data_IF_265974432940
#
_entry.id   IF_265974432940
#
_cell.length_a   1.000
_cell.length_b   1.000
_cell.length_c   1.000
_cell.angle_alpha   90.00
_cell.angle_beta   90.00
_cell.angle_gamma   90.00
#
_symmetry.space_group_name_H-M   'P 1'
#
loop_
_entity.id
_entity.type
_entity.pdbx_description
1 polymer ?
#
# COMPACT_ATOMS: atom_id res chain seq x y z
N UNK A 1 66.30 26.41 40.99
CA UNK A 1 64.70 26.47 41.09
C UNK A 1 63.83 27.74 40.43
N UNK A 2 63.88 27.36 39.20
CA UNK A 2 63.03 28.05 38.25
C UNK A 2 62.27 27.84 37.07
N UNK A 3 61.20 27.60 36.98
CA UNK A 3 59.84 26.83 36.44
C UNK A 3 59.89 27.81 34.82
N UNK A 4 60.03 27.81 33.89
CA UNK A 4 59.89 27.78 32.57
C UNK A 4 58.08 27.62 31.99
N UNK A 5 57.43 27.96 31.31
CA UNK A 5 56.06 27.52 31.44
C UNK A 5 55.94 27.29 30.23
N UNK A 6 55.56 26.53 29.13
CA UNK A 6 55.49 25.54 27.87
C UNK A 6 53.99 25.88 27.47
N UNK A 7 53.79 26.47 26.37
CA UNK A 7 52.51 27.06 25.59
C UNK A 7 52.82 26.34 24.81
N UNK A 8 51.70 25.74 24.00
CA UNK A 8 51.88 25.06 22.63
C UNK A 8 50.18 26.13 21.68
N UNK A 9 51.26 26.01 21.04
CA UNK A 9 50.52 27.45 19.86
C UNK A 9 49.45 26.24 19.34
N UNK A 10 48.07 26.00 19.01
CA UNK A 10 47.09 25.47 18.19
C UNK A 10 46.54 27.09 18.02
N UNK A 11 47.13 26.66 16.36
CA UNK A 11 46.41 27.51 15.40
C UNK A 11 45.59 26.64 14.61
N UNK A 12 44.55 26.82 14.55
CA UNK A 12 43.53 27.18 13.26
C UNK A 12 43.50 26.33 12.80
N UNK A 13 42.86 25.28 12.29
CA UNK A 13 42.44 24.85 11.28
C UNK A 13 41.20 24.60 10.60
N UNK A 14 40.30 25.50 10.63
CA UNK A 14 38.43 26.04 10.69
C UNK A 14 38.55 26.16 9.23
N UNK A 15 38.47 25.08 8.42
CA UNK A 15 37.95 25.22 6.89
C UNK A 15 36.44 25.02 6.81
N UNK A 16 36.06 26.30 6.45
CA UNK A 16 34.39 26.34 6.54
C UNK A 16 33.91 25.32 5.35
N UNK A 17 33.03 24.45 5.82
CA UNK A 17 32.33 23.39 5.18
C UNK A 17 30.97 24.70 4.59
N UNK A 18 30.99 25.64 4.19
CA UNK A 18 29.96 25.83 3.30
C UNK A 18 29.63 25.35 1.93
N UNK A 19 29.93 24.78 1.92
CA UNK A 19 30.03 23.64 0.64
C UNK A 19 28.78 23.06 0.26
N UNK A 20 27.85 22.77 1.49
CA UNK A 20 26.47 22.29 0.52
C UNK A 20 25.87 23.35 -0.12
N UNK A 21 25.96 23.11 -1.25
CA UNK A 21 25.38 23.85 -2.32
C UNK A 21 23.67 23.15 -2.44
N UNK A 22 23.32 23.82 -2.12
CA UNK A 22 21.62 23.66 -2.31
C UNK A 22 21.53 22.78 -3.88
N UNK A 23 21.46 21.57 -3.73
CA UNK A 23 20.84 20.76 -4.90
C UNK A 23 19.42 20.97 -5.22
N UNK A 24 19.32 21.59 -6.08
CA UNK A 24 18.61 22.02 -6.52
C UNK A 24 17.35 21.17 -6.91
N UNK A 25 16.63 21.28 -5.93
CA UNK A 25 15.71 20.36 -5.85
C UNK A 25 15.05 19.72 -7.36
N UNK A 26 15.22 19.21 -8.01
CA UNK A 26 14.58 18.57 -9.19
C UNK A 26 13.22 18.50 -9.35
N UNK A 27 12.42 19.54 -10.00
CA UNK A 27 10.73 19.12 -10.15
C UNK A 27 10.67 17.71 -9.98
N UNK A 28 9.49 16.86 -9.25
CA UNK A 28 8.74 15.79 -9.71
C UNK A 28 8.56 15.24 -11.31
N UNK A 29 9.11 14.21 -11.72
CA UNK A 29 8.18 14.13 -13.05
C UNK A 29 7.13 14.51 -13.47
N UNK A 30 6.47 14.97 -14.34
CA UNK A 30 4.95 14.84 -14.57
C UNK A 30 4.82 13.97 -14.47
N UNK A 31 3.17 13.03 -14.07
CA UNK A 31 2.28 11.95 -13.83
C UNK A 31 2.16 11.67 -15.64
N UNK A 32 2.53 10.54 -15.84
CA UNK A 32 1.51 10.25 -16.90
C UNK A 32 -0.32 10.13 -17.06
N UNK A 33 -0.62 9.73 -18.17
CA UNK A 33 -2.53 10.11 -18.05
C UNK A 33 -3.19 8.88 -17.06
N UNK A 34 -3.73 9.22 -16.33
CA UNK A 34 -4.68 7.95 -16.25
C UNK A 34 -4.94 6.61 -17.08
N UNK A 35 -5.05 5.34 -17.05
CA UNK A 35 -4.98 4.55 -17.91
C UNK A 35 -6.61 4.32 -18.03
N UNK A 36 -7.86 3.81 -18.57
CA UNK A 36 -8.86 3.89 -18.92
C UNK A 36 -8.82 2.32 -18.83
N UNK A 37 -10.29 1.78 -18.64
CA UNK A 37 -10.24 0.21 -18.16
C UNK A 37 -9.58 -0.42 -19.54
N UNK A 38 -10.21 0.14 -20.89
CA UNK A 38 -9.90 -0.78 -21.64
C UNK A 38 -8.34 -0.90 -22.02
N UNK A 39 -7.67 0.04 -21.99
CA UNK A 39 -6.17 0.04 -21.83
C UNK A 39 -5.67 -0.78 -20.66
N UNK A 40 -6.26 -0.56 -19.92
CA UNK A 40 -5.39 -1.72 -18.61
C UNK A 40 -6.10 -3.34 -18.83
N UNK A 41 -6.94 -3.59 -19.17
CA UNK A 41 -7.55 -5.00 -19.83
C UNK A 41 -6.51 -5.02 -20.66
N UNK A 42 -6.57 -4.54 -22.03
CA UNK A 42 -5.40 -4.88 -23.32
C UNK A 42 -4.18 -5.13 -22.43
N UNK A 43 -3.78 -3.88 -21.57
CA UNK A 43 -2.10 -4.69 -21.19
C UNK A 43 -2.14 -5.79 -20.13
N UNK A 44 -3.07 -5.91 -19.24
CA UNK A 44 -3.15 -7.09 -18.52
C UNK A 44 -3.67 -8.24 -19.52
N UNK A 45 -4.46 -8.53 -20.61
CA UNK A 45 -4.09 -9.74 -21.64
C UNK A 45 -2.94 -10.11 -22.28
N UNK A 46 -2.54 -9.04 -22.99
CA UNK A 46 -1.02 -8.36 -23.34
C UNK A 46 -0.15 -9.64 -22.34
N UNK A 47 -0.23 -8.85 -21.17
CA UNK A 47 0.92 -9.40 -20.08
C UNK A 47 0.45 -10.85 -19.76
N UNK A 48 -0.71 -11.43 -19.34
CA UNK A 48 -1.38 -12.90 -19.38
C UNK A 48 -0.69 -13.92 -20.64
N UNK A 49 -0.65 -13.35 -21.42
CA UNK A 49 -0.58 -13.92 -23.16
C UNK A 49 1.42 -14.23 -23.00
N UNK A 50 1.92 -13.02 -22.89
CA UNK A 50 3.13 -13.45 -22.39
C UNK A 50 4.10 -14.44 -21.54
N UNK A 51 2.88 -14.38 -20.28
CA UNK A 51 3.71 -15.45 -19.19
C UNK A 51 3.44 -16.64 -19.69
N UNK A 52 2.19 -16.82 -20.66
CA UNK A 52 1.24 -18.06 -20.96
C UNK A 52 2.32 -18.42 -21.99
N UNK A 53 3.23 -17.92 -22.84
CA UNK A 53 3.85 -18.42 -24.04
C UNK A 53 5.31 -18.87 -23.80
N UNK A 54 5.36 -18.19 -21.94
CA UNK A 54 6.97 -18.33 -21.21
C UNK A 54 6.71 -19.96 -20.82
N UNK A 55 5.67 -20.44 -20.23
CA UNK A 55 5.57 -21.40 -19.68
C UNK A 55 5.50 -22.69 -21.32
N UNK A 56 4.90 -22.02 -21.88
CA UNK A 56 4.83 -23.06 -23.00
C UNK A 56 6.59 -22.85 -23.76
N UNK A 57 7.55 -22.60 -23.08
CA UNK A 57 8.58 -22.44 -23.23
C UNK A 57 9.05 -21.59 -25.08
N UNK A 58 8.30 -20.77 -25.05
CA UNK A 58 8.38 -20.04 -26.42
C UNK A 58 8.66 -18.21 -26.31
N UNK A 59 10.02 -18.42 -26.05
CA UNK A 59 10.96 -17.19 -25.81
C UNK A 59 10.39 -15.96 -26.98
N UNK A 60 9.88 -16.38 -27.95
CA UNK A 60 10.29 -15.63 -29.06
C UNK A 60 8.64 -15.22 -29.10
N UNK A 61 7.55 -15.72 -28.71
CA UNK A 61 6.23 -15.37 -28.51
C UNK A 61 5.77 -15.02 -27.19
N UNK A 62 6.44 -14.93 -26.47
CA UNK A 62 6.00 -14.07 -25.21
C UNK A 62 7.17 -12.43 -25.07
N UNK A 63 8.25 -12.79 -26.09
CA UNK A 63 8.52 -11.31 -26.33
C UNK A 63 7.47 -10.62 -27.28
N UNK A 64 7.23 -10.86 -28.57
CA UNK A 64 6.01 -10.62 -28.81
C UNK A 64 4.48 -9.60 -28.04
N UNK A 65 4.38 -10.70 -27.47
CA UNK A 65 3.24 -9.87 -26.55
C UNK A 65 3.78 -9.29 -25.46
N UNK A 66 4.69 -9.18 -25.01
CA UNK A 66 5.78 -8.01 -24.57
C UNK A 66 6.18 -6.99 -25.05
N UNK A 67 6.11 -6.33 -26.15
CA UNK A 67 6.61 -5.60 -27.36
C UNK A 67 4.65 -5.05 -27.51
N UNK A 68 3.73 -5.23 -27.37
CA UNK A 68 2.55 -4.76 -27.23
C UNK A 68 2.22 -4.39 -26.32
N UNK A 69 2.82 -4.53 -24.94
CA UNK A 69 3.27 -3.57 -23.40
C UNK A 69 3.40 -1.86 -24.40
N UNK A 70 4.60 -1.57 -25.16
CA UNK A 70 5.61 -0.68 -25.38
C UNK A 70 3.83 -0.16 -26.61
N UNK A 71 3.40 -0.48 -26.92
CA UNK A 71 2.63 -0.32 -28.00
C UNK A 71 1.25 0.24 -27.11
N UNK A 72 0.88 -0.22 -26.01
CA UNK A 72 -0.08 0.42 -25.15
C UNK A 72 0.09 1.78 -24.05
N UNK A 73 1.35 1.25 -23.37
CA UNK A 73 2.13 2.05 -22.90
C UNK A 73 3.50 2.67 -23.23
N UNK A 74 3.97 3.35 -23.90
CA UNK A 74 4.63 4.43 -24.79
C UNK A 74 5.74 4.75 -23.24
N UNK A 75 7.17 4.21 -23.56
CA UNK A 75 8.09 4.32 -22.16
C UNK A 75 7.72 3.66 -21.04
N UNK A 76 6.62 2.98 -21.23
CA UNK A 76 6.55 2.20 -19.57
C UNK A 76 7.48 1.18 -19.45
N UNK A 77 7.55 1.23 -18.35
CA UNK A 77 9.07 0.69 -17.63
C UNK A 77 8.45 -0.77 -17.36
N UNK A 78 7.49 -1.53 -17.39
CA UNK A 78 7.05 -2.48 -17.42
C UNK A 78 7.12 -3.94 -18.66
N UNK A 79 7.38 -3.06 -19.61
CA UNK A 79 7.40 -3.75 -20.60
C UNK A 79 8.95 -4.51 -20.68
N UNK A 80 9.46 -3.45 -20.50
CA UNK A 80 11.43 -4.09 -20.49
C UNK A 80 11.44 -4.71 -19.09
N UNK A 81 10.81 -4.62 -17.98
CA UNK A 81 10.64 -5.54 -16.68
C UNK A 81 10.52 -7.45 -16.99
N UNK A 82 9.16 -7.33 -18.23
CA UNK A 82 8.61 -8.50 -18.22
C UNK A 82 9.60 -9.60 -19.25
N UNK A 83 10.40 -8.25 -20.25
CA UNK A 83 11.17 -8.99 -20.81
C UNK A 83 12.45 -9.43 -20.33
N UNK A 84 13.07 -8.38 -19.35
CA UNK A 84 13.92 -8.86 -18.56
C UNK A 84 13.71 -10.46 -18.10
N UNK A 85 12.48 -10.54 -17.15
CA UNK A 85 12.13 -11.66 -16.91
C UNK A 85 12.00 -13.22 -17.92
N UNK A 86 11.53 -12.85 -19.01
CA UNK A 86 11.80 -13.81 -20.54
C UNK A 86 12.83 -13.87 -20.51
N UNK A 87 14.02 -13.49 -20.93
CA UNK A 87 15.31 -13.44 -21.22
C UNK A 87 16.06 -14.05 -20.24
N UNK A 88 15.84 -14.15 -19.06
CA UNK A 88 15.99 -14.82 -17.71
C UNK A 88 15.51 -15.62 -17.54
N UNK A 89 14.26 -16.15 -17.21
CA UNK A 89 14.07 -17.45 -17.62
C UNK A 89 14.79 -18.39 -18.73
N UNK A 90 15.16 -17.84 -19.96
CA UNK A 90 15.75 -18.59 -21.08
C UNK A 90 16.87 -18.54 -20.89
N UNK A 91 17.59 -18.06 -19.82
CA UNK A 91 19.08 -18.42 -19.56
C UNK A 91 20.11 -17.23 -19.75
N UNK A 92 19.46 -16.41 -20.82
CA UNK A 92 19.89 -15.39 -21.87
C UNK A 92 20.04 -13.96 -20.44
N UNK A 93 21.48 -14.33 -19.79
CA UNK A 93 21.32 -13.22 -18.61
C UNK A 93 22.05 -12.05 -19.07
N UNK A 94 22.88 -12.19 -20.26
CA UNK A 94 22.84 -10.24 -20.56
C UNK A 94 21.86 -9.68 -21.06
N UNK A 95 20.83 -9.81 -21.98
CA UNK A 95 19.91 -9.60 -22.13
C UNK A 95 18.90 -9.64 -21.09
N UNK A 96 18.86 -10.08 -20.59
CA UNK A 96 17.94 -9.60 -19.12
C UNK A 96 18.31 -8.62 -18.10
N UNK A 97 19.80 -8.66 -18.15
CA UNK A 97 20.93 -7.55 -17.17
C UNK A 97 20.21 -6.15 -17.61
N UNK A 98 20.86 -6.12 -19.44
CA UNK A 98 20.26 -5.25 -20.45
C UNK A 98 18.69 -4.86 -20.30
N UNK A 99 17.90 -5.55 -21.00
CA UNK A 99 16.17 -5.14 -20.42
C UNK A 99 15.83 -4.64 -19.25
N UNK A 100 16.47 -4.90 -17.85
CA UNK A 100 16.18 -4.45 -16.66
C UNK A 100 17.07 -3.34 -16.32
N UNK A 101 18.14 -2.74 -16.85
CA UNK A 101 18.78 -1.87 -16.82
C UNK A 101 17.75 -0.29 -17.93
N UNK A 102 17.41 -1.08 -18.87
CA UNK A 102 16.15 0.18 -19.67
C UNK A 102 14.77 0.13 -18.72
N UNK A 103 14.68 -0.80 -17.89
CA UNK A 103 13.25 -0.62 -17.23
C UNK A 103 13.42 0.27 -16.11
N UNK A 104 14.56 0.16 -15.60
CA UNK A 104 15.14 1.00 -14.31
C UNK A 104 15.38 2.34 -14.72
N UNK A 105 15.77 2.63 -15.93
CA UNK A 105 15.67 4.00 -16.81
C UNK A 105 14.26 4.90 -16.95
N UNK A 106 13.62 3.63 -17.91
CA UNK A 106 12.23 4.22 -17.50
C UNK A 106 11.16 4.69 -16.61
N UNK A 107 12.07 3.93 -15.54
CA UNK A 107 11.63 4.77 -13.74
C UNK A 107 10.78 3.50 -13.15
N UNK A 108 11.41 1.61 -13.54
CA UNK A 108 11.19 0.86 -13.08
C UNK A 108 11.95 1.11 -11.60
N UNK A 109 11.09 0.53 -9.99
CA UNK A 109 11.95 1.16 -8.91
C UNK A 109 11.08 -0.48 -7.94
N UNK A 110 11.30 -1.38 -8.35
CA UNK A 110 10.69 -2.54 -7.11
C UNK A 110 11.49 -3.14 -6.67
N UNK A 111 12.76 -2.60 -5.69
CA UNK A 111 13.93 -3.56 -5.57
C UNK A 111 13.52 -5.05 -4.71
N UNK A 112 12.54 -5.20 -4.23
CA UNK A 112 11.76 -6.20 -3.59
C UNK A 112 11.16 -7.12 -4.77
N UNK A 113 10.14 -6.90 -5.45
CA UNK A 113 9.77 -7.68 -6.43
C UNK A 113 11.31 -8.03 -7.73
N UNK A 114 12.29 -7.18 -7.63
CA UNK A 114 13.48 -7.73 -8.50
C UNK A 114 14.53 -8.82 -8.18
N UNK A 115 14.29 -8.58 -6.44
CA UNK A 115 14.77 -9.54 -5.63
C UNK A 115 14.40 -10.99 -5.32
N UNK A 116 13.25 -11.26 -5.19
CA UNK A 116 12.39 -12.16 -5.51
C UNK A 116 11.85 -12.96 -6.72
N UNK A 117 12.18 -12.10 -7.80
CA UNK A 117 11.58 -12.92 -8.88
C UNK A 117 12.79 -13.79 -9.33
N UNK A 118 11.97 -15.23 -9.38
CA UNK A 118 13.01 -16.00 -9.84
C UNK A 118 13.63 -15.98 -11.02
N UNK A 119 13.01 -15.69 -12.03
CA UNK A 119 12.84 -15.32 -13.65
C UNK A 119 14.37 -14.67 -13.37
N UNK A 120 15.10 -13.79 -12.05
CA UNK A 120 15.68 -13.20 -12.50
C UNK A 120 17.24 -13.51 -12.12
N UNK A 121 16.82 -14.81 -11.22
CA UNK A 121 18.04 -15.37 -10.21
C UNK A 121 19.94 -14.61 -11.70
N UNK A 122 19.62 -15.48 -12.24
CA UNK A 122 21.02 -15.08 -13.06
C UNK A 122 21.38 -14.06 -13.48
N UNK A 123 20.59 -12.59 -13.72
CA UNK A 123 21.27 -11.58 -13.05
C UNK A 123 21.55 -11.53 -12.44
N UNK A 124 21.12 -11.27 -10.67
CA UNK A 124 20.91 -11.47 -9.31
C UNK A 124 22.80 -12.25 -9.26
N UNK A 125 22.81 -13.17 -9.58
CA UNK A 125 24.07 -14.30 -9.84
C UNK A 125 25.36 -13.20 -10.24
N UNK A 126 25.13 -12.51 -11.38
CA UNK A 126 25.95 -11.70 -12.29
C UNK A 126 26.88 -10.57 -11.41
N UNK A 127 27.75 -10.17 -11.94
CA UNK A 127 28.37 -8.93 -11.19
C UNK A 127 28.01 -7.49 -11.26
N UNK A 128 26.96 -7.47 -11.90
CA UNK A 128 26.24 -5.99 -12.18
C UNK A 128 25.02 -5.57 -10.81
N UNK A 129 24.74 -7.20 -10.68
CA UNK A 129 23.31 -7.22 -9.34
C UNK A 129 23.51 -6.07 -8.87
N UNK A 130 24.76 -6.01 -7.77
CA UNK A 130 25.07 -4.47 -6.61
C UNK A 130 24.98 -3.25 -7.43
N UNK A 131 25.17 -3.32 -8.48
CA UNK A 131 24.62 -1.78 -9.45
C UNK A 131 23.06 -1.48 -9.57
N UNK A 132 22.67 -2.45 -10.37
CA UNK A 132 21.01 -2.61 -10.30
C UNK A 132 20.32 -2.30 -9.06
N UNK A 133 20.78 -3.25 -8.19
CA UNK A 133 19.71 -3.26 -6.59
C UNK A 133 20.08 -1.59 -5.98
N UNK A 134 20.99 -0.98 -6.33
CA UNK A 134 21.50 0.55 -5.88
C UNK A 134 20.88 1.46 -6.38
N UNK A 135 20.50 1.48 -8.16
CA UNK A 135 19.83 2.01 -8.55
C UNK A 135 17.93 1.29 -8.36
N UNK A 136 17.48 0.35 -8.64
CA UNK A 136 16.47 0.10 -7.79
C UNK A 136 16.25 0.87 -6.55
N UNK A 137 16.80 0.56 -5.91
CA UNK A 137 16.75 1.24 -4.24
C UNK A 137 16.79 3.00 -4.27
N UNK A 138 17.44 3.17 -4.82
CA UNK A 138 17.59 4.92 -5.36
C UNK A 138 16.03 5.54 -5.85
N UNK A 139 15.81 4.59 -7.20
CA UNK A 139 14.64 4.51 -7.67
C UNK A 139 13.09 5.30 -6.88
N UNK A 140 13.26 3.76 -5.98
CA UNK A 140 12.71 3.74 -4.82
C UNK A 140 12.15 4.88 -3.63
N UNK A 141 13.40 5.09 -3.10
CA UNK A 141 13.65 6.18 -2.36
C UNK A 141 13.34 8.06 -2.91
N UNK A 142 13.32 8.00 -4.23
CA UNK A 142 13.05 9.51 -4.73
C UNK A 142 11.52 8.97 -5.16
N UNK A 143 10.60 7.71 -5.45
CA UNK A 143 9.23 7.59 -5.61
C UNK A 143 8.35 8.29 -4.13
N UNK A 144 9.12 7.89 -2.89
CA UNK A 144 8.81 7.60 -1.78
C UNK A 144 8.61 9.17 -1.30
N UNK A 145 10.15 9.75 -1.75
CA UNK A 145 10.45 11.18 -1.72
C UNK A 145 8.90 11.94 -2.57
N UNK A 146 9.05 11.54 -3.50
CA UNK A 146 8.45 12.43 -4.07
C UNK A 146 6.74 12.68 -3.72
N UNK A 147 6.52 11.23 -3.38
CA UNK A 147 4.82 11.14 -2.67
C UNK A 147 4.71 11.78 -1.21
N UNK A 148 5.98 11.61 -0.33
CA UNK A 148 6.02 12.52 0.78
C UNK A 148 5.67 13.77 0.73
N UNK A 149 6.40 14.36 -0.74
CA UNK A 149 6.30 15.96 -0.79
C UNK A 149 4.90 16.36 -1.53
N UNK A 150 4.32 15.45 -2.25
CA UNK A 150 2.62 15.59 -2.86
C UNK A 150 1.77 15.83 -1.28
N UNK A 151 1.97 15.25 -0.46
CA UNK A 151 1.01 15.45 0.74
C UNK A 151 1.50 16.85 1.13
N UNK A 152 2.43 17.54 1.10
CA UNK A 152 2.15 18.98 1.93
C UNK A 152 1.92 19.59 1.22
N UNK A 153 1.79 19.84 -0.16
CA UNK A 153 1.39 20.72 -1.04
C UNK A 153 -0.17 21.45 -1.80
N UNK A 154 -1.06 20.91 -0.89
CA UNK A 154 -2.15 20.58 -1.68
C UNK A 154 -3.13 22.30 -1.21
N UNK A 155 -3.50 22.45 -1.65
CA UNK A 155 -4.24 24.13 -2.39
C UNK A 155 -5.81 23.70 -2.16
N UNK A 156 -6.63 23.60 -1.19
CA UNK A 156 -8.09 23.45 -1.33
C UNK A 156 -8.90 24.29 -2.45
N UNK A 157 -8.24 26.04 -2.24
CA UNK A 157 -8.73 26.60 -3.74
C UNK A 157 -8.73 26.14 -5.31
N UNK A 158 -7.82 25.40 -5.76
CA UNK A 158 -8.15 24.52 -6.67
C UNK A 158 -9.34 23.65 -7.33
N UNK A 159 -9.80 23.06 -6.26
CA UNK A 159 -10.48 21.69 -6.41
C UNK A 159 -12.24 22.37 -6.86
N UNK A 160 -12.97 21.56 -7.44
CA UNK A 160 -13.86 21.90 -8.14
C UNK A 160 -15.27 22.43 -7.21
N UNK A 161 -16.08 23.03 -6.97
CA UNK A 161 -17.10 23.52 -5.95
C UNK A 161 -18.44 22.34 -6.63
N UNK A 162 -18.61 21.92 -5.71
CA UNK A 162 -19.41 20.76 -6.01
C UNK A 162 -21.11 21.23 -4.94
N UNK A 163 -22.33 21.32 -6.30
CA UNK A 163 -23.77 21.35 -5.49
C UNK A 163 -24.07 20.69 -4.38
N UNK A 164 -23.81 19.04 -4.42
CA UNK A 164 -24.32 18.17 -3.16
C UNK A 164 -23.51 17.32 -2.93
N UNK A 165 -22.86 16.73 -1.42
CA UNK A 165 -22.32 15.76 -0.95
C UNK A 165 -21.75 14.59 -2.31
N UNK A 166 -23.31 14.34 -2.63
CA UNK A 166 -23.23 13.10 -3.86
C UNK A 166 -22.33 13.61 -5.44
N UNK A 167 -22.47 14.44 -5.38
CA UNK A 167 -21.94 14.81 -6.84
C UNK A 167 -20.87 14.61 -6.51
N UNK A 168 -20.04 15.61 -5.06
CA UNK A 168 -18.72 15.23 -5.04
C UNK A 168 -18.11 13.58 -4.83
N UNK A 169 -19.17 12.79 -3.90
CA UNK A 169 -18.96 11.20 -3.90
C UNK A 169 -18.56 10.67 -5.42
N UNK A 170 -19.67 11.03 -6.19
CA UNK A 170 -19.31 10.39 -7.51
C UNK A 170 -18.54 10.97 -7.92
N UNK A 171 -17.61 11.98 -8.68
CA UNK A 171 -16.85 12.95 -9.17
C UNK A 171 -15.32 11.93 -8.53
N UNK A 172 -14.80 12.13 -7.23
CA UNK A 172 -14.35 11.42 -7.27
C UNK A 172 -14.23 9.77 -7.01
N UNK A 173 -15.36 9.48 -7.23
CA UNK A 173 -15.25 7.63 -7.65
C UNK A 173 -15.00 7.12 -9.03
N UNK A 174 -15.41 8.51 -9.71
CA UNK A 174 -15.07 8.13 -11.09
C UNK A 174 -13.38 8.60 -11.40
N UNK A 175 -12.71 9.35 -10.41
CA UNK A 175 -11.22 9.49 -10.49
C UNK A 175 -10.45 8.41 -9.82
N UNK A 176 -11.39 8.14 -9.42
CA UNK A 176 -10.15 7.07 -8.38
C UNK A 176 -10.27 5.48 -9.42
N UNK A 177 -11.01 5.30 -10.35
CA UNK A 177 -11.29 3.70 -11.26
C UNK A 177 -10.31 4.25 -11.92
N UNK A 178 -9.69 5.16 -12.81
CA UNK A 178 -8.60 5.55 -13.56
C UNK A 178 -7.32 5.34 -12.65
N UNK A 179 -7.08 5.70 -11.70
CA UNK A 179 -6.05 5.58 -10.62
C UNK A 179 -6.04 4.03 -10.06
N UNK A 180 -6.92 3.65 -9.97
CA UNK A 180 -6.60 1.99 -9.49
C UNK A 180 -6.12 1.12 -11.15
N UNK A 181 -6.58 1.46 -11.83
CA UNK A 181 -6.36 0.64 -13.01
C UNK A 181 -4.82 0.97 -13.28
N UNK A 182 -3.65 1.71 -12.76
CA UNK A 182 -2.89 2.36 -12.80
C UNK A 182 -1.58 1.37 -12.27
N UNK A 183 -2.23 0.58 -11.36
CA UNK A 183 -1.54 -0.57 -10.73
C UNK A 183 -0.92 -1.54 -12.11
N UNK A 184 -1.80 -1.82 -12.55
CA UNK A 184 -1.92 -2.39 -13.79
C UNK A 184 -0.54 -2.49 -14.94
N UNK A 185 -0.98 -1.12 -15.16
CA UNK A 185 0.34 -0.55 -16.15
C UNK A 185 1.20 -0.05 -16.20
N UNK A 186 1.61 0.64 -14.63
CA UNK A 186 2.47 1.56 -14.74
C UNK A 186 3.51 1.08 -12.94
N UNK A 187 4.43 1.09 -13.14
CA UNK A 187 5.31 1.50 -11.68
C UNK A 187 4.95 1.04 -10.86
N UNK A 188 4.62 0.61 -9.78
CA UNK A 188 3.97 0.78 -8.24
C UNK A 188 4.38 2.28 -7.64
N UNK A 189 5.47 2.87 -7.66
CA UNK A 189 5.64 4.31 -7.78
C UNK A 189 4.77 5.50 -8.21
N UNK A 190 4.51 5.05 -9.49
CA UNK A 190 4.10 5.99 -10.34
C UNK A 190 2.14 6.24 -10.21
N UNK A 191 1.89 4.42 -10.21
CA UNK A 191 0.67 4.47 -9.55
C UNK A 191 0.38 4.83 -8.19
N UNK A 192 1.09 4.75 -6.99
CA UNK A 192 0.94 5.28 -6.27
C UNK A 192 0.62 6.07 -6.01
N UNK A 193 1.67 7.07 -6.77
CA UNK A 193 1.14 8.91 -6.32
C UNK A 193 0.36 9.30 -7.46
N UNK A 194 -0.53 8.77 -8.50
CA UNK A 194 -1.53 8.67 -9.29
C UNK A 194 -3.34 8.80 -7.75
N UNK A 195 -3.07 7.52 -7.52
CA UNK A 195 -3.75 7.15 -6.22
C UNK A 195 -3.72 8.38 -5.55
N UNK A 196 -2.25 8.74 -4.66
CA UNK A 196 -2.35 9.77 -3.80
C UNK A 196 -2.92 10.84 -4.25
N UNK A 197 -2.53 11.18 -5.21
CA UNK A 197 -2.76 13.03 -5.63
C UNK A 197 -4.69 12.65 -5.70
N UNK A 198 -5.36 11.64 -6.36
CA UNK A 198 -6.74 11.84 -6.80
C UNK A 198 -7.25 11.78 -5.03
N UNK A 199 -6.66 10.79 -3.83
CA UNK A 199 -7.10 10.84 -2.60
C UNK A 199 -6.63 12.48 -1.84
N UNK A 200 -5.79 12.72 -2.56
CA UNK A 200 -5.56 14.44 -1.40
C UNK A 200 -6.33 15.51 -2.44
N UNK A 201 -6.67 15.35 -3.57
CA UNK A 201 -7.61 16.21 -4.04
C UNK A 201 -9.19 16.14 -3.25
N UNK A 202 -9.26 14.89 -3.33
CA UNK A 202 -10.81 14.04 -2.77
C UNK A 202 -10.91 15.00 -1.04
N UNK A 203 -9.62 14.54 -0.41
CA UNK A 203 -9.66 15.40 1.11
C UNK A 203 -9.82 16.95 0.92
N UNK A 204 -8.73 17.34 -0.01
CA UNK A 204 -9.13 18.86 -0.36
C UNK A 204 -10.55 19.67 -0.74
N UNK A 205 -11.13 18.87 -1.80
CA UNK A 205 -12.88 18.82 -2.16
C UNK A 205 -13.63 18.71 -0.82
N UNK A 206 -13.53 17.76 -0.08
CA UNK A 206 -14.31 17.82 1.28
C UNK A 206 -14.29 18.89 2.31
N UNK A 207 -13.03 19.53 2.32
CA UNK A 207 -12.39 20.28 3.19
C UNK A 207 -13.57 21.85 2.84
N UNK A 208 -13.33 22.34 1.34
CA UNK A 208 -14.09 23.26 0.73
C UNK A 208 -15.14 22.87 0.76
N UNK A 209 -15.80 22.15 0.59
CA UNK A 209 -17.33 21.80 0.49
C UNK A 209 -17.72 22.14 1.80
N UNK A 210 -17.04 21.49 2.54
CA UNK A 210 -17.25 21.99 4.64
C UNK A 210 -17.70 23.42 4.56
N UNK A 211 -16.61 24.64 4.05
CA UNK A 211 -16.58 25.82 4.27
C UNK A 211 -18.01 26.46 2.83
N UNK A 212 -17.87 25.94 1.91
CA UNK A 212 -19.15 26.53 0.95
C UNK A 212 -20.55 25.80 1.60
N UNK A 213 -21.10 24.75 2.47
CA UNK A 213 -21.95 24.43 2.25
C UNK A 213 -22.14 24.43 4.30
N UNK A 214 -22.19 25.03 5.21
CA UNK A 214 -21.92 25.06 6.36
C UNK A 214 -23.11 24.48 6.58
N UNK A 215 -24.59 24.20 6.03
CA UNK A 215 -25.22 23.34 6.74
C UNK A 215 -25.16 22.06 5.87
N UNK A 216 -23.92 21.31 5.72
CA UNK A 216 -24.10 20.00 5.32
C UNK A 216 -23.25 19.71 6.86
N UNK A 217 -23.74 18.29 7.13
CA UNK A 217 -23.78 17.42 8.06
C UNK A 217 -22.80 17.68 8.86
N UNK A 218 -21.93 17.60 9.65
CA UNK A 218 -20.32 17.85 10.22
C UNK A 218 -19.90 16.42 10.46
N UNK A 219 -21.09 15.39 10.76
CA UNK A 219 -20.73 14.01 10.89
C UNK A 219 -20.50 13.64 9.37
N UNK A 220 -21.26 13.73 8.63
CA UNK A 220 -21.10 13.20 7.39
C UNK A 220 -19.71 13.25 6.39
N UNK A 221 -19.30 14.75 6.62
CA UNK A 221 -18.05 15.32 6.48
C UNK A 221 -16.74 14.62 7.09
N UNK A 222 -16.94 14.69 8.10
CA UNK A 222 -15.36 13.77 8.91
C UNK A 222 -15.96 11.98 8.01
N UNK A 223 -17.04 11.60 8.92
CA UNK A 223 -16.73 10.33 7.90
C UNK A 223 -16.79 9.82 6.49
N UNK A 224 -16.43 10.93 5.74
CA UNK A 224 -16.34 11.03 4.06
C UNK A 224 -14.70 11.09 4.55
N UNK A 225 -13.90 12.18 5.18
CA UNK A 225 -12.60 12.19 5.69
C UNK A 225 -11.75 10.50 6.01
N UNK A 226 -12.87 10.48 6.79
CA UNK A 226 -12.28 9.43 7.72
C UNK A 226 -11.69 7.83 6.24
N UNK A 227 -13.00 8.29 5.92
CA UNK A 227 -12.74 7.13 4.75
C UNK A 227 -11.99 7.59 3.68
N UNK A 228 -12.09 8.54 3.15
CA UNK A 228 -10.50 8.83 2.01
C UNK A 228 -9.34 8.58 2.87
N UNK A 229 -9.15 9.18 4.11
CA UNK A 229 -8.15 8.74 4.83
C UNK A 229 -7.45 7.56 4.79
N UNK A 230 -8.31 6.22 5.36
CA UNK A 230 -8.59 4.84 5.37
C UNK A 230 -7.77 4.58 4.13
N UNK A 231 -8.16 4.65 2.68
CA UNK A 231 -7.51 4.04 1.54
C UNK A 231 -5.61 4.81 1.39
N UNK A 232 -5.65 5.58 2.42
CA UNK A 232 -3.95 6.21 2.22
C UNK A 232 -3.02 4.96 2.22
N UNK A 233 -3.11 3.74 3.01
CA UNK A 233 -2.59 2.85 3.55
C UNK A 233 -2.27 1.16 2.77
N UNK A 234 -3.35 1.63 1.66
CA UNK A 234 -3.22 0.91 0.35
C UNK A 234 -2.47 0.94 -0.77
N UNK A 235 -1.61 2.49 -0.78
CA UNK A 235 -0.67 2.74 -1.51
C UNK A 235 0.60 2.14 -0.83
N UNK A 236 0.97 1.95 -2.02
CA UNK A 236 2.67 1.06 -1.66
C UNK A 236 2.33 0.05 -0.85
N UNK A 237 0.96 -0.57 -0.47
CA UNK A 237 1.39 -1.83 0.86
C UNK A 237 2.22 -2.04 1.47
N UNK A 238 2.57 -0.86 1.96
CA UNK A 238 3.08 -0.46 3.37
C UNK A 238 2.26 -0.06 4.52
N UNK A 239 2.27 -0.46 5.80
CA UNK A 239 1.74 -0.10 6.44
C UNK A 239 1.94 1.59 7.14
N UNK A 240 1.05 2.38 6.96
CA UNK A 240 0.21 3.34 7.80
C UNK A 240 1.86 4.75 8.07
N UNK A 241 2.40 4.60 6.88
CA UNK A 241 3.39 5.48 6.88
C UNK A 241 2.37 6.99 6.40
N UNK A 242 1.84 7.13 5.62
CA UNK A 242 1.30 8.00 4.85
C UNK A 242 -0.27 8.38 5.74
N UNK A 243 -0.37 9.64 5.71
CA UNK A 243 -1.66 9.63 6.29
C UNK A 243 -2.14 9.65 8.17
N UNK A 244 -1.17 8.61 8.63
CA UNK A 244 -1.35 8.17 9.71
C UNK A 244 -1.77 9.39 11.06
N UNK A 245 -1.56 10.21 11.25
CA UNK A 245 -1.74 11.17 12.28
C UNK A 245 -3.16 11.89 11.96
N UNK A 246 -3.61 12.36 10.51
CA UNK A 246 -4.78 12.83 10.08
C UNK A 246 -5.93 12.03 10.49
N UNK A 247 -5.47 10.74 10.23
CA UNK A 247 -6.66 9.36 10.33
C UNK A 247 -6.83 9.51 11.61
N UNK A 248 -5.75 9.52 12.42
CA UNK A 248 -6.44 9.25 14.21
C UNK A 248 -7.21 10.28 14.27
N UNK A 249 -6.44 11.34 14.11
CA UNK A 249 -7.30 12.66 14.66
C UNK A 249 -9.13 13.04 13.70
N UNK A 250 -8.93 12.28 12.55
CA UNK A 250 -10.36 12.66 12.34
C UNK A 250 -11.21 11.23 13.08
N UNK A 251 -10.74 10.63 13.67
CA UNK A 251 -11.19 9.08 14.31
C UNK A 251 -11.41 9.67 15.49
N UNK A 252 -10.35 10.36 16.11
CA UNK A 252 -10.84 10.94 17.65
C UNK A 252 -11.92 12.03 17.51
N UNK A 253 -11.89 13.18 16.80
CA UNK A 253 -12.80 13.60 16.30
C UNK A 253 -14.45 13.37 16.69
N UNK A 254 -14.25 12.21 15.52
CA UNK A 254 -15.97 11.51 15.46
C UNK A 254 -16.05 10.83 16.72
N UNK A 255 -15.33 10.63 17.03
CA UNK A 255 -15.60 9.40 18.53
C UNK A 255 -15.56 10.40 20.00
N UNK A 256 -15.66 12.02 20.21
CA UNK A 256 -15.75 12.97 21.08
C UNK A 256 -16.82 13.81 20.39
N UNK A 257 -17.68 13.90 19.17
CA UNK A 257 -18.26 14.32 18.86
C UNK A 257 -20.07 13.27 18.64
N UNK A 258 -19.59 12.40 18.07
CA UNK A 258 -20.59 11.32 17.49
C UNK A 258 -20.61 9.66 18.26
N UNK A 259 -19.79 9.45 19.54
CA UNK A 259 -19.61 8.33 20.32
C UNK A 259 -20.20 7.74 19.96
N UNK A 260 -21.89 7.23 19.83
CA UNK A 260 -23.08 6.48 19.64
C UNK A 260 -23.43 6.52 18.52
N UNK A 261 -23.00 6.98 17.49
CA UNK A 261 -23.06 7.01 16.12
C UNK A 261 -22.39 5.71 15.75
N UNK A 262 -23.34 5.00 14.07
CA UNK A 262 -22.85 4.06 13.66
C UNK A 262 -21.31 4.10 13.20
N UNK A 263 -21.01 5.35 12.98
CA UNK A 263 -19.59 5.79 12.40
C UNK A 263 -18.52 5.46 13.34
N UNK A 264 -18.51 6.03 14.70
CA UNK A 264 -18.14 5.65 16.29
C UNK A 264 -17.23 4.49 16.21
N UNK A 265 -17.83 3.06 15.97
CA UNK A 265 -16.97 1.78 15.82
C UNK A 265 -16.33 1.51 14.22
N UNK A 266 -16.58 2.61 13.31
CA UNK A 266 -15.39 2.49 11.93
C UNK A 266 -14.13 3.62 12.64
N UNK A 267 -14.22 4.19 13.24
CA UNK A 267 -13.64 5.41 14.21
C UNK A 267 -12.59 4.75 15.00
N UNK A 268 -13.04 4.09 15.75
CA UNK A 268 -12.90 3.46 16.80
C UNK A 268 -11.51 2.47 15.93
N UNK A 269 -12.17 0.96 14.87
CA UNK A 269 -11.68 0.28 14.09
C UNK A 269 -10.19 0.49 13.65
N UNK A 270 -10.76 2.09 12.61
CA UNK A 270 -9.38 2.63 11.48
C UNK A 270 -8.24 3.31 12.96
N UNK A 271 -8.62 3.90 13.68
CA UNK A 271 -7.97 4.12 15.09
C UNK A 271 -7.03 2.82 15.39
N UNK A 272 -7.43 2.04 15.40
CA UNK A 272 -6.78 0.81 15.96
C UNK A 272 -6.01 0.33 15.14
N UNK A 273 -6.18 0.37 13.77
CA UNK A 273 -5.68 -0.05 12.59
C UNK A 273 -4.48 0.68 12.36
N UNK A 274 -4.63 1.88 12.34
CA UNK A 274 -3.71 3.18 12.35
C UNK A 274 -2.23 3.31 13.21
N UNK A 275 -2.67 2.69 14.41
CA UNK A 275 -2.42 3.15 15.87
C UNK A 275 -0.88 1.36 15.42
N UNK A 276 -2.07 0.50 15.66
CA UNK A 276 -1.01 -0.81 15.06
C UNK A 276 -0.19 -1.00 14.02
N UNK A 277 -0.37 -0.77 12.88
CA UNK A 277 0.12 -1.19 11.41
C UNK A 277 1.09 -0.01 11.01
N UNK A 278 0.83 0.94 11.89
CA UNK A 278 1.74 2.42 12.16
C UNK A 278 3.07 1.84 12.58
N UNK A 279 3.27 0.44 13.88
CA UNK A 279 4.63 0.68 14.19
C UNK A 279 4.93 -0.97 13.88
N UNK A 280 4.81 -1.02 12.32
CA UNK A 280 5.20 -2.58 11.45
C UNK A 280 6.09 -1.80 10.52
N UNK A 281 7.17 -1.52 11.07
CA UNK A 281 8.65 -0.85 10.09
C UNK A 281 8.98 -2.08 8.82
N UNK A 282 8.69 -1.51 8.27
CA UNK A 282 9.55 -2.67 7.04
C UNK A 282 8.83 -4.02 6.94
N UNK A 283 9.24 -4.88 6.53
CA UNK A 283 8.94 -5.81 6.05
C UNK A 283 8.90 -7.23 7.84
N UNK A 284 8.67 -6.57 8.01
CA UNK A 284 8.45 -7.07 9.51
C UNK A 284 6.68 -7.71 9.73
N UNK A 285 6.35 -8.70 8.83
CA UNK A 285 5.25 -9.44 9.03
C UNK A 285 4.71 -10.14 9.92
N UNK A 286 5.73 -10.74 11.12
CA UNK A 286 5.70 -11.08 12.13
C UNK A 286 6.19 -10.66 13.45
N UNK A 287 4.93 -10.18 13.86
CA UNK A 287 4.85 -9.29 15.28
C UNK A 287 4.92 -10.33 16.15
N UNK A 288 6.03 -9.62 17.23
CA UNK A 288 6.03 -10.34 19.18
C UNK A 288 4.40 -10.54 19.01
N UNK A 289 4.44 -11.91 19.90
CA UNK A 289 2.84 -12.35 19.92
C UNK A 289 2.46 -11.54 20.88
N UNK A 290 3.27 -11.50 22.07
CA UNK A 290 2.68 -9.89 22.93
C UNK A 290 1.98 -8.59 22.35
N UNK A 291 2.55 -8.42 21.03
CA UNK A 291 2.40 -7.01 20.33
C UNK A 291 0.93 -7.33 19.75
N UNK A 292 0.87 -8.54 19.29
CA UNK A 292 -0.73 -9.56 18.44
C UNK A 292 -1.89 -9.35 19.56
N UNK A 293 -1.28 -9.53 20.89
CA UNK A 293 -1.79 -10.14 21.98
C UNK A 293 -3.09 -8.61 22.59
N UNK A 294 -1.70 -7.54 22.57
CA UNK A 294 -2.74 -6.20 22.85
C UNK A 294 -3.48 -5.57 21.92
N UNK A 295 -3.06 -5.77 20.52
CA UNK A 295 -4.40 -5.34 19.18
C UNK A 295 -5.32 -5.92 19.22
N UNK A 296 -5.32 -7.34 19.41
CA UNK A 296 -6.38 -8.67 19.47
C UNK A 296 -7.66 -8.02 20.60
N UNK A 297 -7.35 -7.67 22.27
CA UNK A 297 -7.47 -6.96 23.31
C UNK A 297 -7.78 -5.52 22.84
N UNK A 298 -7.41 -5.05 22.08
CA UNK A 298 -7.81 -3.28 21.73
C UNK A 298 -9.11 -3.47 20.77
N UNK A 299 -9.11 -4.43 20.10
CA UNK A 299 -10.14 -4.96 18.80
C UNK A 299 -11.62 -5.35 19.45
N UNK A 300 -10.70 -6.41 20.13
CA UNK A 300 -12.19 -6.72 21.10
C UNK A 300 -12.89 -5.50 21.72
N UNK A 301 -12.34 -4.67 22.41
CA UNK A 301 -12.52 -3.62 23.18
C UNK A 301 -13.34 -2.65 22.17
N UNK A 302 -13.07 -2.42 20.82
CA UNK A 302 -14.16 -2.23 19.83
C UNK A 302 -14.80 -2.75 19.75
N UNK A 303 -15.13 -4.11 19.70
CA UNK A 303 -16.11 -4.93 19.00
C UNK A 303 -17.15 -5.01 19.89
N UNK A 304 -16.86 -4.97 21.51
CA UNK A 304 -17.74 -4.93 22.85
C UNK A 304 -18.36 -3.52 23.17
N UNK A 305 -17.80 -2.59 22.58
CA UNK A 305 -18.38 -0.83 22.76
C UNK A 305 -19.24 -0.69 21.61
N UNK A 306 -19.14 -1.54 20.29
CA UNK A 306 -20.20 -1.44 19.46
C UNK A 306 -20.56 -2.46 18.73
N UNK A 307 -21.61 -3.14 19.83
CA UNK A 307 -21.46 -4.81 19.12
C UNK A 307 -23.18 -4.47 17.93
N UNK A 308 -22.76 -5.48 17.09
CA UNK A 308 -23.74 -5.93 16.16
C UNK A 308 -23.25 -4.64 14.95
N UNK A 309 -22.48 -3.84 15.07
CA UNK A 309 -22.35 -3.09 13.96
C UNK A 309 -21.48 -2.91 13.20
N UNK A 310 -21.46 -2.89 11.70
CA UNK A 310 -20.13 -2.97 10.67
C UNK A 310 -18.81 -3.13 11.31
N UNK A 311 -18.55 -1.90 11.68
CA UNK A 311 -17.47 -1.67 12.04
C UNK A 311 -16.81 -2.51 13.99
N UNK A 312 -18.10 -2.92 14.41
CA UNK A 312 -17.60 -3.43 15.54
C UNK A 312 -17.44 -5.17 15.39
N UNK A 313 -18.17 -5.32 14.36
CA UNK A 313 -18.05 -6.91 13.60
C UNK A 313 -16.61 -7.31 12.84
N UNK A 314 -16.14 -6.16 11.75
CA UNK A 314 -15.10 -6.16 11.14
C UNK A 314 -13.96 -6.01 12.66
N UNK A 315 -13.72 -5.27 13.33
CA UNK A 315 -12.85 -5.70 14.46
C UNK A 315 -12.67 -6.81 15.17
N UNK A 316 -13.99 -7.94 15.25
CA UNK A 316 -13.50 -8.73 16.25
C UNK A 316 -13.30 -9.77 15.01
N UNK A 317 -13.68 -9.88 13.71
CA UNK A 317 -12.70 -10.56 12.76
C UNK A 317 -11.48 -10.36 12.41
N UNK A 318 -11.26 -9.15 12.35
CA UNK A 318 -9.73 -8.73 12.46
C UNK A 318 -8.97 -9.37 13.88
N UNK A 319 -9.51 -9.02 14.63
CA UNK A 319 -9.15 -9.65 15.83
C UNK A 319 -9.09 -11.35 15.98
N UNK A 320 -9.81 -12.08 15.59
CA UNK A 320 -9.79 -13.62 15.02
C UNK A 320 -8.81 -14.02 14.25
N UNK A 321 -8.29 -12.87 13.15
CA UNK A 321 -7.59 -13.36 12.37
C UNK A 321 -5.93 -13.26 12.68
N UNK A 322 -6.01 -11.51 13.41
CA UNK A 322 -4.29 -11.57 13.72
C UNK A 322 -4.26 -12.94 14.88
N UNK A 323 -5.05 -13.32 15.78
CA UNK A 323 -5.11 -14.24 16.33
C UNK A 323 -4.65 -15.87 16.09
N UNK A 324 -5.06 -16.16 14.63
CA UNK A 324 -4.55 -16.94 14.31
C UNK A 324 -3.33 -17.14 13.25
N UNK A 325 -3.13 -16.07 13.23
CA UNK A 325 -1.64 -16.09 12.42
C UNK A 325 -0.64 -16.35 13.49
N UNK A 326 -0.61 -16.21 14.64
CA UNK A 326 0.38 -16.38 15.86
C UNK A 326 -0.04 -17.71 16.17
N UNK A 327 -1.14 -18.20 15.99
CA UNK A 327 -1.85 -19.71 17.53
C UNK A 327 -2.79 -20.47 16.43
N UNK A 328 -2.04 -20.63 14.78
CA UNK A 328 -2.63 -21.03 14.23
C UNK A 328 -3.07 -22.80 14.44
N UNK A 329 -2.42 -23.61 15.55
CA UNK A 329 -2.29 -24.56 16.26
C UNK A 329 -3.64 -24.48 17.13
N UNK A 330 -3.72 -23.13 18.17
CA UNK A 330 -4.36 -23.34 19.22
C UNK A 330 -5.85 -23.00 19.40
N UNK A 331 -6.42 -23.76 18.71
CA UNK A 331 -7.97 -23.71 18.18
C UNK A 331 -8.84 -23.33 19.98
N UNK A 332 -8.42 -23.85 21.17
CA UNK A 332 -9.38 -23.56 22.30
C UNK A 332 -8.90 -21.98 22.71
N UNK A 333 -7.77 -21.54 22.00
CA UNK A 333 -7.69 -19.98 22.39
C UNK A 333 -8.81 -18.92 20.84
N UNK A 334 -8.73 -19.66 20.34
CA UNK A 334 -9.39 -19.28 18.40
C UNK A 334 -11.20 -19.53 19.08
N UNK A 335 -11.73 -20.55 19.40
CA UNK A 335 -13.09 -20.92 19.92
C UNK A 335 -13.73 -19.35 19.92
N UNK A 336 -13.36 -18.94 21.39
CA UNK A 336 -14.08 -18.04 22.04
C UNK A 336 -14.46 -16.92 20.77
N UNK A 337 -13.06 -16.74 20.56
CA UNK A 337 -13.27 -15.26 19.44
C UNK A 337 -14.21 -15.29 17.73
N UNK A 338 -14.07 -16.76 17.57
CA UNK A 338 -15.37 -17.41 16.59
C UNK A 338 -16.67 -17.25 17.39
N UNK A 339 -17.27 -17.62 18.67
CA UNK A 339 -18.26 -17.63 19.07
C UNK A 339 -18.99 -16.05 19.13
N UNK A 340 -17.91 -15.18 19.59
CA UNK A 340 -17.96 -14.25 19.98
C UNK A 340 -18.71 -13.21 18.44
N UNK A 341 -17.54 -14.11 17.25
CA UNK A 341 -18.42 -12.92 15.81
C UNK A 341 -19.36 -13.70 15.49
N UNK A 342 -19.75 -15.10 15.70
CA UNK A 342 -21.12 -15.97 15.01
C UNK A 342 -22.10 -15.26 15.83
N UNK A 343 -21.85 -14.96 17.04
CA UNK A 343 -23.21 -14.43 17.45
C UNK A 343 -23.19 -12.75 17.35
N UNK A 344 -22.74 -12.16 17.50
CA UNK A 344 -22.65 -10.77 17.21
C UNK A 344 -23.18 -10.29 15.51
N UNK A 345 -22.54 -10.98 14.78
CA UNK A 345 -22.20 -10.39 13.74
C UNK A 345 -22.75 -11.62 12.75
N UNK A 346 -23.04 -12.99 12.89
CA UNK A 346 -23.07 -14.10 12.00
C UNK A 346 -22.21 -14.59 10.88
N UNK A 347 -21.58 -15.59 10.35
CA UNK A 347 -20.54 -15.63 9.60
C UNK A 347 -21.64 -16.39 8.36
N UNK A 348 -21.53 -14.93 7.19
CA UNK A 348 -21.95 -14.52 6.17
C UNK A 348 -20.41 -14.63 5.16
N UNK A 349 -20.31 -14.76 4.58
CA UNK A 349 -18.44 -14.67 3.62
C UNK A 349 -18.67 -13.65 3.15
N UNK A 350 -19.88 -13.58 2.53
CA UNK A 350 -20.41 -12.24 1.58
C UNK A 350 -20.14 -10.56 2.33
N UNK A 351 -20.43 -10.97 3.70
CA UNK A 351 -20.52 -9.49 4.28
C UNK A 351 -18.81 -9.26 4.80
N UNK A 352 -18.01 -10.15 4.29
CA UNK A 352 -16.52 -10.16 4.83
C UNK A 352 -15.57 -11.06 3.62
N UNK A 353 -15.59 -10.16 2.53
CA UNK A 353 -15.20 -10.35 1.52
C UNK A 353 -13.38 -10.49 1.52
N UNK A 354 -12.81 -9.58 1.98
CA UNK A 354 -11.26 -9.90 2.56
C UNK A 354 -10.67 -10.53 3.52
N UNK A 355 -11.65 -11.52 4.52
CA UNK A 355 -11.41 -12.97 5.22
C UNK A 355 -12.46 -14.06 5.24
N UNK A 356 -13.05 -13.90 4.49
CA UNK A 356 -14.17 -14.83 3.90
C UNK A 356 -13.95 -16.55 4.07
N UNK A 357 -12.67 -16.26 3.60
CA UNK A 357 -12.09 -17.79 3.02
C UNK A 357 -11.27 -18.39 4.51
N UNK A 358 -10.31 -17.35 4.78
CA UNK A 358 -9.87 -17.81 6.40
C UNK A 358 -11.03 -18.06 7.43
N UNK A 359 -12.12 -16.94 7.64
CA UNK A 359 -12.79 -17.26 8.59
C UNK A 359 -13.38 -18.54 8.79
N UNK A 360 -14.14 -19.34 7.43
CA UNK A 360 -14.34 -20.25 7.06
C UNK A 360 -13.51 -21.14 7.74
N UNK A 361 -12.30 -21.30 6.96
CA UNK A 361 -11.14 -22.21 7.40
C UNK A 361 -11.21 -22.68 8.70
N UNK A 362 -11.30 -20.90 9.77
CA UNK A 362 -10.80 -21.39 10.68
C UNK A 362 -12.26 -21.94 11.80
N UNK A 363 -13.65 -21.29 11.22
CA UNK A 363 -14.82 -21.84 11.39
C UNK A 363 -14.43 -23.55 11.57
N UNK A 364 -14.49 -24.02 10.40
CA UNK A 364 -14.30 -25.61 10.32
C UNK A 364 -13.29 -26.17 11.33
N UNK A 365 -12.38 -25.64 11.52
CA UNK A 365 -11.35 -25.85 12.32
C UNK A 365 -11.32 -25.82 13.47
N UNK A 366 -12.07 -25.11 14.21
CA UNK A 366 -12.70 -24.96 15.68
C UNK A 366 -14.25 -25.79 16.01
N UNK A 367 -14.81 -26.04 14.70
CA UNK A 367 -15.73 -27.28 14.75
C UNK A 367 -15.49 -28.62 14.61
N UNK A 368 -14.13 -29.13 14.43
CA UNK A 368 -13.57 -30.24 14.70
C UNK A 368 -13.23 -31.05 13.15
N UNK A 369 -12.89 -29.83 12.38
CA UNK A 369 -12.29 -30.11 10.92
C UNK A 369 -10.75 -29.75 10.69
N UNK A 370 -9.83 -30.59 11.82
CA UNK A 370 -8.44 -30.26 12.37
C UNK A 370 -7.91 -29.60 10.70
N UNK A 371 -8.12 -30.94 9.41
CA UNK A 371 -6.88 -30.63 8.95
C UNK A 371 -7.75 -30.47 7.03
N UNK A 372 -8.54 -29.06 7.68
CA UNK A 372 -9.29 -28.13 6.60
C UNK A 372 -8.61 -26.92 5.83
N UNK A 373 -8.27 -27.00 5.14
CA UNK A 373 -7.14 -26.31 4.52
C UNK A 373 -7.76 -25.36 3.00
N UNK A 374 -8.44 -24.13 3.03
CA UNK A 374 -8.51 -24.00 1.84
C UNK A 374 -7.43 -23.73 1.00
N UNK A 375 -8.36 -23.88 -0.22
CA UNK A 375 -6.87 -23.60 -1.53
C UNK A 375 -7.91 -23.06 -2.29
N UNK A 376 -7.47 -22.14 -3.17
CA UNK A 376 -7.18 -21.44 -4.20
C UNK A 376 -7.77 -22.71 -5.30
N UNK A 377 -8.50 -21.70 -6.67
CA UNK A 377 -8.40 -22.48 -7.87
C UNK A 377 -7.67 -23.86 -8.00
N UNK A 378 -5.95 -23.33 -8.61
CA UNK A 378 -4.79 -23.68 -8.00
C UNK A 378 -4.05 -24.84 -7.65
N UNK A 379 -5.32 -24.72 -6.11
CA UNK A 379 -4.35 -25.59 -5.53
C UNK A 379 -3.18 -25.53 -4.35
N UNK A 380 -3.37 -24.05 -4.81
CA UNK A 380 -2.39 -23.03 -3.53
C UNK A 380 -3.04 -22.94 -1.68
N UNK A 381 -2.32 -23.47 -1.08
CA UNK A 381 -3.02 -23.14 0.40
C UNK A 381 -3.42 -21.14 0.70
#
# INVERSE_FOLDING_TARGET
>A
MRIAPLLPLLFSLLLPLSGFGCAREEPAPRLPAAPDRDLAMQFRAALTAGYAALEADSLERALEHFALLDALVPEGALAEYHRACAYGRAGRVAEATEALRRAIAKGYADPDEAEADPDLAGVRAGADWLAIQGALRAGEERGRAALARALREFDSGVEPSFPSFDSLRSYYGELRRPAAYATMVHPRAVAARMRLEVLQRELAAIERFGREHPAASPYALLMERLRAQSLLPEIEGRPWTLGRHELVRTADEILARHADSIGAAAAALWKVRADWYGQLRGEVRDLPRAASDAVVDRLRGVANRYPGTPGGCEARLEALVIAAEHDAGDLARLRPLLHELEADCGLDPRSMPQYGYKVNELALRVKGAPDFQAVDIDGRP
#
